data_IF_556329082379
#
_entry.id   IF_556329082379
#
_cell.length_a   1.000
_cell.length_b   1.000
_cell.length_c   1.000
_cell.angle_alpha   90.00
_cell.angle_beta   90.00
_cell.angle_gamma   90.00
#
_symmetry.space_group_name_H-M   'P 1'
#
loop_
_entity.id
_entity.type
_entity.pdbx_description
1 polymer ?
#
# COMPACT_ATOMS: atom_id res chain seq x y z
N UNK A 1 -15.16 -11.46 -14.46
CA UNK A 1 -14.89 -12.18 -13.18
C UNK A 1 -14.31 -13.01 -13.44
N UNK A 2 -13.37 -14.17 -12.77
CA UNK A 2 -12.67 -15.29 -12.74
C UNK A 2 -12.97 -16.03 -11.36
N UNK A 3 -13.39 -16.52 -10.85
CA UNK A 3 -14.93 -17.32 -11.61
C UNK A 3 -15.80 -16.48 -11.53
N UNK A 4 -16.47 -16.40 -12.22
CA UNK A 4 -17.94 -16.11 -12.28
C UNK A 4 -19.28 -16.01 -11.11
N UNK A 5 -19.23 -15.13 -10.50
CA UNK A 5 -20.15 -14.76 -9.37
C UNK A 5 -21.63 -16.06 -10.02
N UNK A 6 -21.79 -16.62 -8.75
CA UNK A 6 -23.17 -17.62 -8.92
C UNK A 6 -23.19 -17.85 -7.23
N UNK A 7 -24.20 -18.43 -6.85
CA UNK A 7 -25.27 -18.80 -5.74
C UNK A 7 -23.82 -19.58 -5.11
N UNK A 8 -23.02 -20.10 -5.29
CA UNK A 8 -22.16 -20.37 -4.38
C UNK A 8 -20.72 -19.32 -3.90
N UNK A 9 -20.84 -17.85 -4.95
CA UNK A 9 -20.27 -16.95 -4.36
C UNK A 9 -20.12 -16.36 -2.78
N UNK A 10 -19.65 -16.35 -2.10
CA UNK A 10 -18.94 -16.30 -0.67
C UNK A 10 -19.00 -15.09 -0.52
N UNK A 11 -18.86 -14.30 1.04
CA UNK A 11 -18.76 -13.02 0.67
C UNK A 11 -17.64 -12.48 0.82
N UNK A 12 -16.84 -13.41 1.39
CA UNK A 12 -15.07 -13.31 0.99
C UNK A 12 -14.57 -13.16 -0.86
N UNK A 13 -15.48 -14.15 -1.30
CA UNK A 13 -15.17 -13.57 -2.69
C UNK A 13 -15.30 -12.30 -3.49
N UNK A 14 -16.80 -11.86 -2.96
CA UNK A 14 -16.94 -10.53 -3.30
C UNK A 14 -16.13 -9.40 -2.61
N UNK A 15 -15.78 -9.68 -1.45
CA UNK A 15 -14.94 -8.53 -0.36
C UNK A 15 -13.04 -8.65 -1.43
N UNK A 16 -12.91 -9.84 -1.57
CA UNK A 16 -11.84 -10.03 -2.45
C UNK A 16 -11.74 -9.18 -3.72
N UNK A 17 -12.94 -9.56 -4.40
CA UNK A 17 -12.83 -8.52 -5.53
C UNK A 17 -12.67 -7.21 -5.65
N UNK A 18 -13.25 -7.08 -4.71
CA UNK A 18 -13.13 -5.42 -4.69
C UNK A 18 -12.10 -4.94 -3.80
N UNK A 19 -11.34 -5.76 -3.30
CA UNK A 19 -10.00 -5.72 -2.43
C UNK A 19 -8.97 -5.67 -3.63
N UNK A 20 -8.82 -6.26 -4.76
CA UNK A 20 -8.09 -6.58 -6.16
C UNK A 20 -8.78 -5.09 -7.12
N UNK A 21 -9.77 -4.56 -7.04
CA UNK A 21 -9.87 -3.41 -7.85
C UNK A 21 -9.56 -1.98 -7.01
N UNK A 22 -9.56 -1.99 -5.55
CA UNK A 22 -9.23 -1.26 -4.95
C UNK A 22 -7.90 -0.81 -4.74
N UNK A 23 -7.37 -2.22 -4.98
CA UNK A 23 -5.56 -2.06 -4.80
C UNK A 23 -4.98 -1.76 -5.96
N UNK A 24 -5.64 -1.35 -7.24
CA UNK A 24 -4.97 -0.79 -8.34
C UNK A 24 -5.07 0.40 -8.21
N UNK A 25 -6.11 1.50 -7.56
CA UNK A 25 -6.29 2.57 -7.53
C UNK A 25 -5.31 3.05 -6.02
N UNK A 26 -4.58 2.39 -5.14
CA UNK A 26 -4.08 2.24 -4.36
C UNK A 26 -2.25 2.46 -4.41
N UNK A 27 -2.31 1.32 -5.84
CA UNK A 27 -0.85 1.47 -6.35
C UNK A 27 -0.71 2.77 -7.10
N UNK A 28 -1.76 3.25 -8.11
CA UNK A 28 -1.35 4.59 -9.37
C UNK A 28 -1.27 5.49 -7.94
N UNK A 29 -1.71 5.93 -7.11
CA UNK A 29 -1.76 6.70 -5.99
C UNK A 29 -0.73 6.81 -5.30
N UNK A 30 -0.41 5.78 -4.66
CA UNK A 30 1.15 5.18 -4.13
C UNK A 30 2.04 5.67 -4.48
N UNK A 31 2.44 5.03 -6.08
CA UNK A 31 3.44 5.20 -7.22
C UNK A 31 3.45 6.96 -7.84
N UNK A 32 2.62 7.44 -7.35
CA UNK A 32 2.32 8.90 -8.40
C UNK A 32 3.64 9.64 -8.92
N UNK A 33 4.00 9.63 -9.86
CA UNK A 33 5.42 10.41 -10.13
C UNK A 33 6.35 9.78 -9.45
N UNK A 34 6.45 8.74 -8.63
CA UNK A 34 7.45 8.43 -8.02
C UNK A 34 8.69 8.29 -8.67
N UNK A 35 10.00 8.41 -8.50
CA UNK A 35 11.64 8.45 -9.20
C UNK A 35 11.53 6.70 -9.88
N UNK A 36 10.96 5.78 -9.11
CA UNK A 36 11.59 5.00 -9.06
C UNK A 36 11.90 4.17 -10.29
N UNK A 37 11.38 4.25 -11.61
CA UNK A 37 11.65 3.44 -12.67
C UNK A 37 10.51 4.16 -13.72
N UNK A 38 10.50 4.23 -15.20
CA UNK A 38 9.57 4.63 -16.14
C UNK A 38 8.34 4.56 -15.98
N UNK A 39 7.69 3.26 -15.90
CA UNK A 39 6.90 3.19 -15.22
C UNK A 39 5.98 4.29 -14.18
N UNK A 40 6.20 4.24 -12.96
CA UNK A 40 5.85 4.93 -11.91
C UNK A 40 6.30 6.81 -12.53
N UNK A 41 7.19 7.14 -13.13
CA UNK A 41 7.14 8.36 -13.51
C UNK A 41 6.15 8.97 -14.63
N UNK A 42 5.34 7.51 -15.48
CA UNK A 42 4.84 8.02 -16.71
C UNK A 42 3.25 7.24 -16.44
N UNK A 43 3.43 5.89 -15.98
CA UNK A 43 2.03 5.09 -16.33
C UNK A 43 1.23 4.61 -14.92
N UNK A 44 2.17 4.81 -13.48
CA UNK A 44 1.58 4.68 -12.15
C UNK A 44 1.21 5.98 -11.93
N UNK A 45 0.38 6.67 -12.15
CA UNK A 45 -0.36 8.00 -11.74
C UNK A 45 -1.54 8.20 -11.67
N UNK A 46 -1.58 9.55 -10.75
CA UNK A 46 -3.25 9.26 -10.65
C UNK A 46 -3.90 10.05 -11.71
N UNK A 47 -3.01 10.91 -12.45
CA UNK A 47 -3.61 11.51 -13.80
C UNK A 47 -3.78 10.52 -14.79
N UNK A 48 -3.41 9.64 -14.84
CA UNK A 48 -3.39 8.04 -15.83
C UNK A 48 -4.69 7.63 -15.34
N UNK A 49 -5.06 7.31 -13.91
CA UNK A 49 -6.53 6.55 -12.95
C UNK A 49 -7.66 7.54 -13.63
N UNK A 50 -7.52 9.09 -13.73
CA UNK A 50 -8.09 9.89 -13.45
C UNK A 50 -8.50 9.80 -15.15
N UNK A 51 -7.78 9.93 -16.16
CA UNK A 51 -7.77 10.22 -17.30
C UNK A 51 -8.72 9.19 -17.90
N UNK A 52 -7.98 7.17 -17.56
CA UNK A 52 -9.15 6.81 -18.08
C UNK A 52 -10.73 6.19 -17.40
N UNK A 53 -10.64 7.09 -15.95
CA UNK A 53 -12.02 6.61 -15.41
C UNK A 53 -12.82 7.87 -15.87
N UNK A 54 -12.40 8.88 -15.97
CA UNK A 54 -13.58 9.91 -16.54
C UNK A 54 -13.72 9.72 -18.21
N UNK A 55 -13.35 9.10 -19.05
CA UNK A 55 -13.96 8.19 -20.27
C UNK A 55 -15.60 8.20 -19.91
N UNK A 56 -15.74 8.73 -21.20
CA UNK A 56 -17.22 8.46 -21.89
C UNK A 56 -17.40 7.38 -21.70
N UNK A 57 -18.72 6.74 -21.36
CA UNK A 57 -18.93 5.28 -21.28
C UNK A 57 -19.59 4.97 -20.65
N UNK A 58 -19.57 3.37 -20.35
CA UNK A 58 -20.41 3.18 -18.88
C UNK A 58 -18.73 3.01 -17.94
N UNK A 59 -19.24 2.81 -16.44
CA UNK A 59 -18.60 3.52 -15.29
C UNK A 59 -17.57 1.51 -15.28
N UNK A 60 -18.44 0.57 -15.31
CA UNK A 60 -17.79 -0.58 -15.12
C UNK A 60 -16.81 -0.98 -16.56
N UNK A 61 -16.68 -0.50 -17.59
CA UNK A 61 -15.86 -0.51 -18.79
C UNK A 61 -14.52 0.49 -18.39
N UNK A 62 -15.04 1.84 -17.50
CA UNK A 62 -13.75 1.93 -17.41
C UNK A 62 -13.39 1.34 -16.11
N UNK A 63 -13.91 1.25 -15.16
CA UNK A 63 -12.83 0.38 -14.45
C UNK A 63 -12.21 -0.80 -15.36
N UNK A 64 -12.69 -1.78 -15.99
CA UNK A 64 -11.96 -2.96 -16.65
C UNK A 64 -10.57 -1.97 -16.98
N UNK A 65 -11.12 -1.05 -17.72
CA UNK A 65 -10.00 -0.52 -19.06
C UNK A 65 -8.54 0.12 -17.75
N UNK A 66 -8.77 0.41 -16.64
CA UNK A 66 -7.98 0.66 -16.03
C UNK A 66 -7.40 0.06 -15.32
N UNK A 67 -7.62 -1.48 -15.11
CA UNK A 67 -7.63 -2.74 -14.29
C UNK A 67 -6.52 -3.57 -16.12
N UNK A 68 -7.00 -3.29 -16.47
CA UNK A 68 -6.02 -3.68 -18.04
C UNK A 68 -4.55 -2.53 -18.05
N UNK A 69 -4.91 -1.69 -18.21
CA UNK A 69 -4.18 -0.39 -18.06
C UNK A 69 -2.98 -0.78 -17.28
N UNK A 70 -3.08 -0.79 -15.86
CA UNK A 70 -2.31 -1.41 -14.83
C UNK A 70 -1.69 -2.76 -14.66
N UNK A 71 -2.00 -3.75 -15.38
CA UNK A 71 -1.70 -5.02 -15.20
C UNK A 71 -0.69 -4.96 -16.82
N UNK A 72 -1.10 -4.28 -17.75
CA UNK A 72 -0.19 -4.28 -19.00
C UNK A 72 0.73 -2.99 -18.91
N UNK A 73 0.93 -2.22 -18.14
CA UNK A 73 2.13 -0.94 -18.34
C UNK A 73 2.59 -0.73 -17.29
N UNK A 74 1.92 -1.75 -15.81
CA UNK A 74 2.74 -1.37 -14.49
C UNK A 74 2.98 -2.56 -14.26
N UNK A 75 2.76 -3.95 -14.09
CA UNK A 75 2.83 -5.13 -13.84
C UNK A 75 4.05 -6.09 -15.24
N UNK A 76 3.34 -5.66 -16.03
CA UNK A 76 3.52 -6.11 -17.57
C UNK A 76 3.05 -7.77 -17.81
N UNK A 77 1.98 -7.80 -16.89
CA UNK A 77 0.92 -8.69 -17.11
C UNK A 77 -0.54 -8.60 -17.31
N UNK A 78 -0.36 -8.87 -19.28
CA UNK A 78 -1.90 -8.33 -19.34
C UNK A 78 -3.22 -9.44 -18.49
N UNK A 79 -4.27 -8.97 -18.30
CA UNK A 79 -5.05 -9.72 -17.91
C UNK A 79 -6.25 -9.76 -18.83
N UNK A 80 -6.67 -10.74 -18.93
CA UNK A 80 -8.45 -10.84 -20.06
C UNK A 80 -9.45 -10.86 -18.89
N UNK A 81 -8.93 -11.60 -17.64
CA UNK A 81 -10.04 -11.49 -16.69
C UNK A 81 -9.90 -10.84 -15.42
N UNK A 82 -10.51 -11.17 -14.53
CA UNK A 82 -10.45 -10.37 -12.94
C UNK A 82 -10.68 -11.23 -12.35
N UNK A 83 -9.82 -11.53 -11.12
CA UNK A 83 -9.39 -12.61 -10.32
C UNK A 83 -9.97 -12.19 -9.09
N UNK A 84 -11.13 -13.33 -8.53
CA UNK A 84 -11.76 -12.77 -6.95
C UNK A 84 -11.71 -14.13 -6.25
N UNK A 85 -11.45 -15.14 -6.42
CA UNK A 85 -11.15 -16.68 -5.47
C UNK A 85 -10.37 -16.22 -4.36
N UNK A 86 -11.22 -15.75 -3.33
CA UNK A 86 -10.69 -16.03 -2.03
C UNK A 86 -10.19 -17.24 -1.38
N UNK A 87 -10.62 -18.18 -1.96
CA UNK A 87 -10.04 -19.74 -1.83
C UNK A 87 -8.62 -20.31 -2.06
N UNK A 88 -8.99 -19.95 -3.71
CA UNK A 88 -7.62 -19.99 -4.09
C UNK A 88 -6.43 -19.41 -3.49
N UNK A 89 -6.24 -18.01 -3.77
CA UNK A 89 -5.23 -17.33 -3.04
C UNK A 89 -4.75 -17.25 -1.94
N UNK A 90 -6.22 -17.94 -0.89
CA UNK A 90 -5.15 -18.33 0.94
C UNK A 90 -4.40 -19.75 -0.01
N UNK A 91 -4.93 -20.61 -0.60
CA UNK A 91 -4.17 -21.70 -0.64
C UNK A 91 -3.17 -22.19 -0.92
N UNK A 92 -2.39 -20.77 -2.28
CA UNK A 92 -1.89 -20.23 -3.07
C UNK A 92 -0.74 -19.74 -1.31
N UNK A 93 -1.11 -18.33 -0.39
CA UNK A 93 -0.13 -18.26 0.39
C UNK A 93 0.00 -19.22 1.79
N UNK A 94 -0.86 -20.44 1.96
CA UNK A 94 -0.91 -20.96 3.15
C UNK A 94 0.67 -22.14 2.25
N UNK A 95 1.12 -22.16 1.59
CA UNK A 95 2.37 -23.29 1.16
C UNK A 95 3.41 -22.45 1.77
N UNK A 96 4.29 -23.49 2.11
CA UNK A 96 5.91 -23.00 3.03
C UNK A 96 6.96 -23.22 2.15
N UNK A 97 6.82 -23.48 0.60
CA UNK A 97 7.75 -24.15 -0.25
C UNK A 97 8.12 -22.38 -1.01
N UNK A 98 8.86 -22.17 -0.17
CA UNK A 98 9.34 -20.36 -0.81
C UNK A 98 9.96 -20.47 -2.38
N UNK A 99 10.83 -21.30 -2.43
CA UNK A 99 11.21 -21.36 -3.45
C UNK A 99 10.45 -21.51 -4.72
N UNK A 100 9.34 -22.44 -4.69
CA UNK A 100 8.28 -22.57 -5.50
C UNK A 100 7.20 -21.34 -5.70
N UNK A 101 7.10 -20.34 -4.69
CA UNK A 101 6.04 -19.27 -5.00
C UNK A 101 7.02 -18.28 -5.44
N UNK A 102 7.98 -17.98 -5.66
CA UNK A 102 8.77 -17.32 -6.31
C UNK A 102 9.35 -15.98 -4.84
N UNK A 103 10.33 -15.33 -5.77
CA UNK A 103 10.73 -13.99 -4.45
C UNK A 103 9.92 -13.08 -3.79
N UNK A 104 9.09 -12.68 -5.00
CA UNK A 104 8.15 -11.94 -5.41
C UNK A 104 6.68 -12.14 -4.36
N UNK A 105 6.82 -13.25 -4.28
CA UNK A 105 5.27 -13.77 -3.46
C UNK A 105 5.82 -14.13 -2.43
N UNK A 106 6.67 -14.54 -2.00
CA UNK A 106 7.65 -14.65 -0.45
C UNK A 106 7.49 -13.17 -0.01
N UNK A 107 7.95 -12.87 -0.57
CA UNK A 107 7.99 -11.19 0.33
C UNK A 107 6.58 -10.50 0.62
N UNK A 108 5.46 -10.86 -0.29
CA UNK A 108 3.92 -10.57 -0.24
C UNK A 108 3.68 -11.73 0.75
N UNK A 109 3.91 -12.44 1.35
CA UNK A 109 4.22 -13.43 2.30
C UNK A 109 4.46 -13.35 3.52
N UNK A 110 5.18 -12.99 3.69
CA UNK A 110 6.34 -12.07 4.41
C UNK A 110 5.41 -10.73 5.06
N UNK A 111 5.40 -10.10 4.51
CA UNK A 111 4.42 -8.52 4.50
C UNK A 111 2.66 -8.54 5.29
N UNK A 112 2.56 -10.06 4.75
CA UNK A 112 1.21 -10.48 5.24
C UNK A 112 1.86 -10.80 6.87
N UNK A 113 2.35 -11.33 7.07
CA UNK A 113 2.65 -12.02 8.44
C UNK A 113 3.22 -11.03 9.66
N UNK A 114 4.13 -10.14 9.27
CA UNK A 114 4.48 -9.05 9.75
C UNK A 114 2.89 -7.61 10.06
N UNK A 115 2.28 -7.58 8.86
CA UNK A 115 0.90 -7.21 9.16
C UNK A 115 -0.38 -7.61 10.12
N UNK A 116 -0.55 -9.50 10.03
CA UNK A 116 -0.85 -9.81 10.91
C UNK A 116 -0.66 -10.11 12.48
N UNK A 117 1.04 -10.22 12.71
CA UNK A 117 1.75 -10.20 13.58
C UNK A 117 2.39 -9.17 14.55
N UNK A 118 2.28 -7.89 13.98
CA UNK A 118 2.75 -6.52 14.67
C UNK A 118 2.28 -5.65 13.68
N UNK A 119 2.77 -5.29 12.65
CA UNK A 119 2.35 -3.72 12.45
C UNK A 119 0.75 -3.43 11.68
N UNK A 120 -0.24 -4.56 11.94
CA UNK A 120 -1.60 -4.31 11.49
C UNK A 120 -1.90 -3.50 10.66
N UNK A 121 -0.92 -3.21 9.13
CA UNK A 121 -1.14 -2.85 7.89
C UNK A 121 -2.73 -2.99 7.43
N UNK A 122 -3.50 -3.18 7.81
CA UNK A 122 -4.44 -3.66 7.27
C UNK A 122 -5.44 -2.56 6.50
N UNK A 123 -5.61 -2.55 5.35
CA UNK A 123 -5.79 -1.22 4.40
C UNK A 123 -7.65 -1.61 4.20
N UNK A 124 -8.65 -1.02 5.45
CA UNK A 124 -10.08 -1.28 5.07
C UNK A 124 -10.29 -0.18 4.81
N UNK A 125 -11.66 -0.28 3.89
CA UNK A 125 -12.60 0.81 3.44
C UNK A 125 -13.82 1.51 4.30
N UNK A 126 -13.99 0.80 5.62
CA UNK A 126 -14.80 0.95 6.57
C UNK A 126 -14.68 2.12 7.22
N UNK A 127 -14.53 3.68 6.68
CA UNK A 127 -14.46 4.69 6.76
C UNK A 127 -14.87 5.58 5.65
N UNK A 128 -15.02 6.99 5.84
CA UNK A 128 -15.27 7.80 4.30
C UNK A 128 -14.81 7.92 3.09
N UNK A 129 -15.35 7.07 2.41
CA UNK A 129 -14.22 6.58 1.31
C UNK A 129 -15.48 6.48 -0.04
N UNK A 130 -14.68 6.58 -1.01
CA UNK A 130 -15.68 6.49 -2.39
C UNK A 130 -16.18 4.87 -2.23
N UNK A 131 -15.14 4.33 -1.87
CA UNK A 131 -15.59 2.80 -1.90
C UNK A 131 -16.71 1.98 -1.22
N UNK A 132 -16.74 2.72 0.08
CA UNK A 132 -17.55 2.63 0.89
C UNK A 132 -16.94 1.17 1.65
N UNK A 133 -17.84 0.45 2.55
CA UNK A 133 -17.66 -0.63 3.35
C UNK A 133 -17.58 -1.87 3.16
N UNK A 134 -17.13 -2.02 1.41
CA UNK A 134 -16.44 -2.65 0.61
C UNK A 134 -15.32 -3.87 1.23
N UNK A 135 -14.85 -3.57 1.75
CA UNK A 135 -13.45 -4.21 2.27
C UNK A 135 -13.30 -4.48 3.58
N UNK A 136 -14.08 -5.11 4.56
CA UNK A 136 -14.02 -4.64 6.08
C UNK A 136 -12.81 -5.38 6.82
N UNK A 137 -12.65 -5.19 8.24
CA UNK A 137 -11.17 -5.80 8.58
C UNK A 137 -11.40 -7.12 8.79
N UNK A 138 -12.73 -7.21 9.09
CA UNK A 138 -12.95 -9.09 8.96
C UNK A 138 -11.84 -9.81 8.08
N UNK A 139 -12.12 -9.65 6.63
CA UNK A 139 -11.71 -9.84 5.72
C UNK A 139 -10.08 -9.96 6.17
N UNK A 140 -9.41 -8.90 6.54
CA UNK A 140 -8.18 -9.62 6.89
C UNK A 140 -7.63 -10.24 8.00
N UNK A 141 -8.37 -10.39 9.31
CA UNK A 141 -8.68 -11.37 9.91
C UNK A 141 -8.80 -12.58 9.53
N UNK A 142 -9.57 -13.44 9.07
CA UNK A 142 -10.05 -14.27 8.38
C UNK A 142 -8.67 -14.69 7.35
N UNK A 143 -7.71 -13.97 6.52
CA UNK A 143 -6.34 -13.76 5.61
C UNK A 143 -5.42 -14.41 6.80
N UNK A 144 -5.87 -13.38 7.85
CA UNK A 144 -4.57 -14.17 8.64
C UNK A 144 -4.63 -15.38 8.92
N UNK A 145 -5.94 -15.52 9.50
CA UNK A 145 -6.23 -16.93 10.11
C UNK A 145 -5.85 -18.51 8.64
N UNK A 146 -6.28 -17.94 7.64
CA UNK A 146 -6.24 -18.88 6.89
C UNK A 146 -5.44 -19.32 6.44
N UNK A 147 -4.02 -18.30 6.09
CA UNK A 147 -2.89 -18.43 5.75
C UNK A 147 -1.95 -18.70 6.80
N UNK A 148 -1.80 -18.20 7.84
CA UNK A 148 -0.83 -19.16 9.20
C UNK A 148 -1.44 -19.70 9.95
N UNK A 149 -2.84 -19.81 10.22
CA UNK A 149 -3.36 -20.82 11.00
C UNK A 149 -4.04 -19.93 12.00
N UNK A 150 -5.27 -21.29 12.90
CA UNK A 150 -6.11 -20.80 13.98
C UNK A 150 -5.84 -20.06 15.19
N UNK A 151 -4.14 -20.09 15.42
CA UNK A 151 -3.49 -19.41 16.24
C UNK A 151 -3.56 -17.87 15.97
N UNK A 152 -3.34 -17.26 14.61
CA UNK A 152 -3.41 -16.22 14.25
C UNK A 152 -4.81 -15.30 13.81
N UNK A 153 -5.63 -14.96 14.96
CA UNK A 153 -6.69 -15.07 15.15
C UNK A 153 -7.13 -13.31 15.17
N UNK A 154 -8.44 -12.90 14.76
CA UNK A 154 -8.51 -11.38 15.53
C UNK A 154 -8.16 -10.78 16.74
N UNK A 155 -8.06 -11.91 17.55
CA UNK A 155 -7.20 -11.41 19.11
C UNK A 155 -5.90 -11.33 18.60
N UNK A 156 -4.95 -12.24 18.47
CA UNK A 156 -3.81 -12.45 18.31
C UNK A 156 -3.85 -10.91 17.07
N UNK A 157 -3.82 -10.74 16.33
CA UNK A 157 -3.41 -9.83 15.33
C UNK A 157 -3.65 -8.59 16.31
N UNK A 158 -4.65 -7.91 16.70
CA UNK A 158 -4.72 -6.92 17.95
C UNK A 158 -3.91 -7.01 19.03
N UNK A 159 -3.53 -7.73 19.72
CA UNK A 159 -2.73 -8.06 20.64
C UNK A 159 -1.67 -7.88 20.10
N UNK A 160 -0.73 -8.40 19.43
CA UNK A 160 0.02 -8.65 18.60
C UNK A 160 0.56 -6.55 18.84
N UNK A 161 -0.21 -6.45 17.68
CA UNK A 161 -0.21 -5.13 17.43
C UNK A 161 -0.25 -3.91 18.26
N UNK A 162 -0.60 -4.16 19.69
CA UNK A 162 -0.96 -3.68 20.70
C UNK A 162 0.61 -3.33 21.50
N UNK A 163 0.72 -4.65 21.69
CA UNK A 163 2.21 -4.95 22.56
C UNK A 163 3.30 -4.08 21.25
N UNK A 164 3.13 -4.15 20.59
CA UNK A 164 4.41 -3.06 19.76
C UNK A 164 3.96 -1.62 19.99
N UNK A 165 3.33 -1.16 20.00
CA UNK A 165 3.16 0.11 19.66
C UNK A 165 3.10 0.45 21.35
N UNK A 166 3.08 -0.25 22.38
CA UNK A 166 3.51 -0.10 23.68
C UNK A 166 5.12 -0.51 23.78
N UNK A 167 5.67 -1.18 23.04
CA UNK A 167 7.14 -1.67 22.99
C UNK A 167 7.91 -0.62 22.58
N UNK A 168 7.58 0.64 21.82
CA UNK A 168 7.97 1.24 21.37
C UNK A 168 7.10 2.69 21.51
N UNK A 169 6.83 2.95 22.88
CA UNK A 169 5.94 3.74 23.16
C UNK A 169 4.89 4.65 22.43
N UNK A 170 4.52 4.30 20.91
CA UNK A 170 3.72 4.86 20.23
C UNK A 170 4.30 5.65 19.68
N UNK A 171 3.45 6.86 19.16
CA UNK A 171 3.91 7.83 18.18
C UNK A 171 4.04 9.17 19.31
N UNK A 172 3.14 9.32 19.58
CA UNK A 172 3.48 10.69 20.64
C UNK A 172 4.32 10.64 21.99
N UNK A 173 4.82 8.92 21.89
CA UNK A 173 6.26 9.18 23.50
C UNK A 173 7.21 8.37 23.17
N UNK A 174 7.44 8.19 21.73
CA UNK A 174 8.34 7.39 21.51
C UNK A 174 10.16 8.11 21.69
N UNK A 175 11.37 7.55 21.99
CA UNK A 175 12.20 8.00 22.52
C UNK A 175 13.27 7.57 21.58
N UNK A 176 13.50 8.48 20.97
CA UNK A 176 14.55 8.88 19.46
C UNK A 176 15.01 10.28 19.55
N UNK A 177 16.63 10.20 18.86
CA UNK A 177 16.74 11.64 18.62
C UNK A 177 17.13 11.64 17.51
N UNK A 178 17.73 12.31 16.35
CA UNK A 178 18.57 12.91 15.46
C UNK A 178 17.45 12.03 14.21
N UNK A 179 15.48 12.47 14.36
CA UNK A 179 14.96 11.60 12.91
C UNK A 179 14.74 12.81 11.81
N UNK A 180 14.95 12.29 10.77
CA UNK A 180 14.79 13.19 9.38
C UNK A 180 13.55 12.40 8.83
N UNK A 181 12.05 12.79 8.82
CA UNK A 181 11.35 11.89 8.50
C UNK A 181 10.64 12.72 7.06
N UNK A 182 10.63 12.49 6.55
CA UNK A 182 10.02 12.87 4.55
C UNK A 182 9.15 12.00 4.44
N UNK A 183 8.08 13.01 4.06
CA UNK A 183 6.57 12.24 3.61
C UNK A 183 6.22 12.99 2.15
N UNK A 184 5.70 12.36 1.25
CA UNK A 184 5.35 12.41 0.15
C UNK A 184 4.07 13.04 0.50
N UNK A 185 3.70 14.30 0.11
CA UNK A 185 2.17 14.56 0.43
C UNK A 185 0.71 13.87 -0.36
N UNK A 186 1.69 13.58 -1.30
CA UNK A 186 0.70 12.51 -2.57
C UNK A 186 0.28 11.10 -1.78
N UNK A 187 1.49 10.66 -1.17
CA UNK A 187 1.31 9.44 -0.15
C UNK A 187 0.41 9.00 0.93
N UNK A 188 -0.44 8.15 0.46
CA UNK A 188 -1.33 7.48 0.82
C UNK A 188 -0.66 7.44 2.37
N UNK A 189 0.25 6.80 3.10
CA UNK A 189 0.60 6.24 3.87
C UNK A 189 1.43 7.65 4.75
N UNK A 190 1.23 8.65 4.11
CA UNK A 190 1.71 9.74 5.29
C UNK A 190 0.66 10.40 6.48
N UNK A 191 -0.58 9.49 6.33
CA UNK A 191 -1.61 9.65 7.29
C UNK A 191 -0.57 9.15 8.65
N UNK A 192 0.19 8.09 8.61
CA UNK A 192 1.07 7.21 9.72
C UNK A 192 2.18 8.41 9.82
N UNK A 193 2.18 9.52 9.13
CA UNK A 193 3.74 10.00 9.76
C UNK A 193 3.72 11.02 10.91
N UNK A 194 5.02 11.07 11.05
CA UNK A 194 4.98 12.19 12.52
C UNK A 194 5.30 13.71 11.95
N UNK A 195 4.97 14.43 12.39
CA UNK A 195 4.78 15.99 11.99
C UNK A 195 5.57 17.34 12.49
N UNK A 196 5.47 17.18 14.08
CA UNK A 196 5.87 17.61 15.02
C UNK A 196 7.63 17.89 14.66
N UNK A 197 7.94 18.76 14.51
CA UNK A 197 9.38 19.39 14.91
C UNK A 197 9.73 19.67 16.52
N UNK A 198 10.87 18.99 16.53
CA UNK A 198 11.54 18.94 18.08
C UNK A 198 13.28 19.00 17.87
N UNK A 199 13.56 20.36 18.44
CA UNK A 199 14.73 20.86 18.16
C UNK A 199 15.53 20.47 18.80
N UNK A 200 15.24 19.56 20.44
CA UNK A 200 15.88 19.42 21.36
C UNK A 200 16.32 18.06 21.14
N UNK A 201 14.91 17.08 20.38
CA UNK A 201 16.08 15.88 20.36
C UNK A 201 16.09 15.93 18.68
N UNK A 202 16.48 17.20 18.42
CA UNK A 202 17.13 17.02 16.36
C UNK A 202 15.74 15.74 15.78
N UNK A 203 14.42 16.13 15.58
CA UNK A 203 13.20 15.67 15.13
C UNK A 203 12.65 16.55 13.92
N UNK A 204 13.38 15.95 12.39
CA UNK A 204 12.78 17.08 11.25
C UNK A 204 11.97 16.65 10.41
N UNK A 205 10.58 16.83 10.36
CA UNK A 205 9.54 16.44 9.52
C UNK A 205 9.82 17.27 7.95
N UNK A 206 9.65 16.15 7.14
CA UNK A 206 9.73 17.13 5.76
C UNK A 206 8.97 16.45 4.99
N UNK A 207 7.84 17.39 4.63
CA UNK A 207 6.24 17.59 3.90
C UNK A 207 7.08 17.66 2.70
N UNK A 208 6.48 16.95 1.27
CA UNK A 208 7.43 16.69 0.09
C UNK A 208 6.08 17.67 -1.03
N UNK A 209 5.43 18.68 -1.20
CA UNK A 209 4.50 18.66 -1.95
C UNK A 209 4.36 17.96 -3.04
N UNK A 210 3.36 17.20 -3.67
CA UNK A 210 3.61 16.70 -5.25
C UNK A 210 4.29 15.51 -5.31
N UNK A 211 5.28 15.06 -3.89
CA UNK A 211 5.50 13.64 -4.27
C UNK A 211 4.67 12.38 -3.54
N UNK A 212 4.89 11.19 -4.00
CA UNK A 212 4.28 10.02 -3.64
C UNK A 212 4.98 9.26 -2.26
N UNK A 213 5.03 7.86 -2.93
CA UNK A 213 5.81 7.24 -1.52
C UNK A 213 7.15 7.30 -1.52
N UNK A 214 7.70 7.61 -1.10
CA UNK A 214 9.31 8.02 -0.59
C UNK A 214 10.17 8.11 -1.74
N UNK A 215 9.79 9.46 -2.35
CA UNK A 215 9.92 9.78 -4.30
C UNK A 215 11.24 10.76 -3.76
N UNK A 216 11.55 10.54 -2.31
CA UNK A 216 13.13 11.98 -2.12
C UNK A 216 14.31 10.17 -2.17
N UNK A 217 14.03 9.22 -2.09
CA UNK A 217 14.85 8.69 -1.96
C UNK A 217 15.59 7.68 -3.87
N UNK A 218 14.72 8.31 -4.90
CA UNK A 218 15.11 7.94 -5.82
C UNK A 218 16.23 9.05 -6.85
N UNK A 219 16.89 8.62 -7.37
CA UNK A 219 17.38 9.65 -8.46
C UNK A 219 16.63 11.07 -8.90
N UNK A 220 17.11 11.61 -9.13
CA UNK A 220 17.15 12.76 -10.18
C UNK A 220 16.32 12.65 -11.43
N UNK A 221 15.23 12.95 -11.75
CA UNK A 221 14.96 13.17 -13.58
C UNK A 221 14.16 13.97 -14.14
N UNK A 222 14.30 14.26 -14.88
CA UNK A 222 13.63 15.46 -15.91
C UNK A 222 12.01 15.61 -15.47
N UNK A 223 11.22 16.75 -14.93
CA UNK A 223 9.89 16.70 -14.57
C UNK A 223 9.49 16.19 -13.43
N UNK A 224 10.62 16.12 -12.10
CA UNK A 224 10.70 16.00 -11.01
C UNK A 224 9.29 16.50 -10.44
N UNK A 225 8.45 16.24 -9.17
CA UNK A 225 8.00 17.14 -8.33
C UNK A 225 8.72 18.18 -8.00
N UNK A 226 8.33 19.58 -8.21
CA UNK A 226 9.57 20.63 -7.80
C UNK A 226 9.51 20.75 -6.86
N UNK A 227 9.16 19.93 -5.36
CA UNK A 227 9.45 20.41 -4.35
C UNK A 227 10.88 19.35 -3.39
N UNK A 228 10.48 18.20 -5.09
CA UNK A 228 11.94 17.22 -4.86
C UNK A 228 13.55 17.77 -4.10
N UNK A 229 14.03 18.56 -5.35
CA UNK A 229 15.41 18.98 -5.26
C UNK A 229 15.39 19.84 -3.58
N UNK A 230 14.60 20.70 -2.98
CA UNK A 230 14.83 21.28 -2.03
C UNK A 230 14.74 20.02 -0.31
N UNK A 231 13.84 18.97 -0.68
CA UNK A 231 13.81 18.29 0.49
C UNK A 231 14.94 17.20 0.44
N UNK A 232 15.34 16.88 -0.73
CA UNK A 232 16.54 15.99 -0.81
C UNK A 232 17.97 16.93 -0.12
N UNK A 233 18.09 18.37 -0.41
CA UNK A 233 18.73 19.13 0.25
C UNK A 233 19.30 19.62 1.95
N UNK A 234 17.16 19.18 2.47
CA UNK A 234 17.12 19.27 3.67
C UNK A 234 17.49 18.33 4.18
N UNK A 235 17.43 16.90 3.67
CA UNK A 235 18.07 15.66 3.87
C UNK A 235 19.59 15.81 3.90
N UNK A 236 20.14 16.15 3.13
CA UNK A 236 21.94 15.64 2.91
C UNK A 236 22.29 17.21 3.92
N UNK A 237 21.64 18.15 4.31
CA UNK A 237 22.01 19.03 5.67
C UNK A 237 21.96 18.41 6.89
N UNK A 238 20.75 17.82 7.10
CA UNK A 238 20.35 16.98 8.26
C UNK A 238 21.35 16.05 8.54
N UNK A 239 21.93 15.15 7.67
CA UNK A 239 23.03 14.36 7.69
C UNK A 239 24.06 14.95 7.61
N UNK A 240 24.51 15.84 6.92
CA UNK A 240 25.71 16.40 7.28
C UNK A 240 26.16 17.33 8.77
N UNK A 241 25.19 17.75 9.41
CA UNK A 241 24.65 17.58 10.82
C UNK A 241 25.24 16.76 12.21
N UNK A 242 24.98 15.35 11.46
CA UNK A 242 24.96 14.58 12.55
C UNK A 242 25.95 13.17 12.66
N UNK A 243 26.76 13.50 11.35
CA UNK A 243 27.73 12.40 11.17
C UNK A 243 29.42 13.58 11.38
#
# INVERSE_FOLDING_TARGET
VDPPFSDATVKQDISNFFGNVFNIFQGMIQYSYDGRNDVSKQYSTARQACDIMNQGGDLIDNVWALAQFEADKVDGDPITTFANNYTADMEFYKQTGYDVMGEGEASYKGWYWLSCNEMGYLQTTDGDSIFGSTIPINLFFDMCTDMFGPAINASYVRDGNRAVNVAWNGVDDFDATNLCLPNGKFDPWSALGYYIEDKARNIVPVVIEGAAHCSDMYPEYTGEPPALPAARQKIKDFLSGII
#
